data_IF_215820968921
#
_entry.id   IF_215820968921
#
_cell.length_a   1.000
_cell.length_b   1.000
_cell.length_c   1.000
_cell.angle_alpha   90.00
_cell.angle_beta   90.00
_cell.angle_gamma   90.00
#
_symmetry.space_group_name_H-M   'P 1'
#
loop_
_entity.id
_entity.type
_entity.pdbx_description
1 polymer ?
#
# COMPACT_ATOMS: atom_id res chain seq x y z
N UNK A 1 3.57 -12.52 10.91
CA UNK A 1 3.02 -13.21 9.56
C UNK A 1 4.37 -14.17 8.84
N UNK A 2 5.29 -13.22 8.28
CA UNK A 2 6.51 -13.48 7.24
C UNK A 2 6.87 -14.79 6.88
N UNK A 3 6.99 -15.46 8.77
CA UNK A 3 7.89 -16.45 8.86
C UNK A 3 5.91 -17.76 7.73
N UNK A 4 5.00 -17.29 8.27
CA UNK A 4 4.00 -18.11 7.67
C UNK A 4 4.15 -17.64 6.26
N UNK A 5 3.91 -16.73 5.53
CA UNK A 5 3.89 -16.18 4.44
C UNK A 5 5.40 -16.83 3.65
N UNK A 6 6.77 -16.94 4.40
CA UNK A 6 8.13 -17.84 3.69
C UNK A 6 7.40 -19.42 3.22
N UNK A 7 6.65 -20.21 3.99
CA UNK A 7 6.11 -21.95 4.00
C UNK A 7 5.20 -21.59 2.84
N UNK A 8 4.07 -20.29 2.51
CA UNK A 8 3.61 -20.38 1.48
C UNK A 8 3.93 -20.59 0.18
N UNK A 9 4.88 -19.25 0.73
CA UNK A 9 5.70 -19.22 -1.09
C UNK A 9 6.27 -20.36 -1.53
N UNK A 10 7.27 -20.93 -0.95
CA UNK A 10 8.20 -22.15 -0.92
C UNK A 10 6.91 -23.37 -1.29
N UNK A 11 6.25 -23.49 -0.31
CA UNK A 11 4.98 -24.71 -0.72
C UNK A 11 3.96 -24.79 -2.25
N UNK A 12 3.74 -23.38 -2.47
CA UNK A 12 2.99 -22.78 -3.82
C UNK A 12 3.73 -22.36 -4.83
N UNK A 13 5.13 -22.68 -4.40
CA UNK A 13 5.76 -21.94 -5.78
C UNK A 13 5.39 -20.91 -6.29
N UNK A 14 5.22 -19.71 -5.22
CA UNK A 14 4.80 -18.55 -5.40
C UNK A 14 6.18 -17.74 -6.39
N UNK A 15 6.41 -16.90 -7.27
CA UNK A 15 7.25 -16.07 -7.46
C UNK A 15 7.52 -14.96 -6.79
N UNK A 16 7.36 -14.98 -5.35
CA UNK A 16 7.28 -13.67 -4.95
C UNK A 16 8.71 -13.24 -3.83
N UNK A 17 9.13 -12.34 -3.70
CA UNK A 17 10.13 -11.95 -2.73
C UNK A 17 9.81 -11.33 -1.32
N UNK A 18 9.97 -12.05 -0.30
CA UNK A 18 9.89 -11.72 1.34
C UNK A 18 10.68 -10.92 2.07
N UNK A 19 10.71 -10.00 1.90
CA UNK A 19 11.26 -8.91 3.16
C UNK A 19 10.60 -8.37 4.29
N UNK A 20 11.64 -8.32 5.86
CA UNK A 20 11.11 -7.96 6.86
C UNK A 20 11.74 -6.31 6.58
N UNK A 21 10.64 -5.37 6.69
CA UNK A 21 11.05 -3.89 6.39
C UNK A 21 9.84 -3.34 7.70
N UNK A 22 9.85 -2.39 8.04
CA UNK A 22 9.06 -1.24 9.00
C UNK A 22 8.58 -0.30 7.28
N UNK A 23 7.50 -0.29 7.11
CA UNK A 23 6.93 0.51 6.31
C UNK A 23 6.80 2.42 6.26
N UNK A 24 7.01 2.20 7.36
CA UNK A 24 7.39 4.06 7.53
C UNK A 24 8.80 4.43 6.99
N UNK A 25 9.93 3.19 6.72
CA UNK A 25 11.23 2.83 6.03
C UNK A 25 11.53 1.97 5.32
N UNK A 26 10.77 2.27 4.33
CA UNK A 26 10.86 1.18 3.28
C UNK A 26 12.21 0.88 2.37
N UNK A 27 13.10 -0.16 2.37
CA UNK A 27 14.62 -0.79 2.21
C UNK A 27 14.08 -0.40 0.74
N UNK A 28 13.73 0.37 -0.61
CA UNK A 28 13.61 0.72 -1.10
C UNK A 28 14.32 2.08 -1.95
N UNK A 29 14.67 1.97 -2.86
CA UNK A 29 15.09 3.35 -4.03
C UNK A 29 13.52 4.19 -4.63
N UNK A 30 13.65 5.14 -4.46
CA UNK A 30 12.20 5.72 -4.82
C UNK A 30 12.20 5.16 -6.24
N UNK A 31 10.76 5.37 -6.61
CA UNK A 31 10.36 4.91 -8.02
C UNK A 31 10.53 3.78 -8.99
N UNK A 32 10.45 2.70 -7.59
CA UNK A 32 10.80 1.32 -8.23
C UNK A 32 9.53 0.39 -8.66
N UNK A 33 8.60 0.49 -7.92
CA UNK A 33 7.73 -0.48 -8.10
C UNK A 33 6.55 0.64 -9.25
N UNK A 34 5.66 -0.13 -10.38
CA UNK A 34 4.78 0.30 -11.09
C UNK A 34 3.81 0.86 -9.82
N UNK A 35 3.25 -0.63 -9.01
CA UNK A 35 1.90 -0.86 -8.32
C UNK A 35 2.24 -0.89 -6.78
N UNK A 36 1.54 -0.44 -5.66
CA UNK A 36 1.91 -0.87 -4.63
C UNK A 36 0.46 -1.39 -3.88
N UNK A 37 0.58 -2.23 -2.79
CA UNK A 37 -0.82 -2.91 -2.59
C UNK A 37 -0.45 -3.05 -1.26
N UNK A 38 -1.61 -2.09 -0.28
CA UNK A 38 -1.49 -1.77 1.09
C UNK A 38 -2.79 -2.01 1.84
N UNK A 39 -2.92 -3.55 1.63
CA UNK A 39 -4.45 -3.80 2.67
C UNK A 39 -4.27 -3.93 4.24
N UNK A 40 -5.23 -3.30 5.09
CA UNK A 40 -5.59 -3.53 6.78
C UNK A 40 -4.33 -3.02 6.74
N UNK A 41 -3.60 -1.64 6.59
CA UNK A 41 -1.87 -1.60 6.87
C UNK A 41 -2.64 -0.48 7.49
N UNK A 42 -2.91 0.66 7.45
CA UNK A 42 -3.18 1.90 7.71
C UNK A 42 -3.65 2.32 9.26
N UNK A 43 -4.52 1.38 9.72
CA UNK A 43 -5.47 1.86 10.74
C UNK A 43 -4.46 0.99 12.13
N UNK A 44 -2.81 0.37 11.39
CA UNK A 44 -2.07 -0.33 12.36
C UNK A 44 -1.13 0.56 12.66
N UNK A 45 -0.85 1.65 11.74
CA UNK A 45 0.15 2.73 12.00
C UNK A 45 -0.11 3.99 12.86
N UNK A 46 1.01 4.52 13.85
CA UNK A 46 0.88 5.60 14.34
C UNK A 46 0.88 6.85 13.84
N UNK A 47 1.69 6.50 12.58
CA UNK A 47 0.99 8.08 11.83
C UNK A 47 0.87 7.95 9.95
N UNK A 48 -0.46 7.39 10.04
CA UNK A 48 -0.57 7.16 8.58
C UNK A 48 -0.34 8.20 7.44
N UNK A 49 -0.32 9.28 7.79
CA UNK A 49 0.34 10.01 6.45
C UNK A 49 1.64 10.08 6.13
N UNK A 50 2.62 9.40 7.50
CA UNK A 50 4.16 9.04 7.01
C UNK A 50 4.15 8.20 6.21
N UNK A 51 3.50 6.94 6.66
CA UNK A 51 3.24 5.67 5.85
C UNK A 51 2.85 6.13 4.24
N UNK A 52 2.04 6.94 4.29
CA UNK A 52 1.46 7.14 2.70
C UNK A 52 2.55 8.06 2.03
N UNK A 53 3.51 8.64 2.66
CA UNK A 53 4.21 9.89 1.51
C UNK A 53 5.75 8.34 1.59
N UNK A 54 5.77 7.21 2.33
CA UNK A 54 6.75 6.40 1.75
C UNK A 54 6.25 5.65 1.15
N UNK A 55 5.28 4.79 1.29
CA UNK A 55 4.43 4.14 0.03
C UNK A 55 4.53 4.73 -1.38
N UNK A 56 4.06 6.74 -1.17
CA UNK A 56 4.19 6.86 -2.57
C UNK A 56 5.38 7.33 -3.29
N UNK A 57 6.53 7.18 -2.11
CA UNK A 57 7.98 7.79 -2.59
C UNK A 57 8.77 6.19 -3.46
N UNK A 58 8.06 5.02 -2.90
CA UNK A 58 8.67 4.14 -3.89
C UNK A 58 7.78 3.99 -5.24
N UNK A 59 6.85 4.29 -5.69
CA UNK A 59 5.96 4.19 -6.73
C UNK A 59 6.31 5.12 -7.59
N UNK A 60 6.21 4.28 -9.01
CA UNK A 60 7.03 5.41 -10.11
C UNK A 60 5.66 6.21 -10.65
N UNK A 61 6.32 6.84 -11.23
CA UNK A 61 5.75 8.17 -11.91
C UNK A 61 4.70 7.51 -12.94
N UNK A 62 3.57 7.69 -12.64
CA UNK A 62 2.35 7.25 -13.47
C UNK A 62 1.74 5.66 -12.93
N UNK A 63 2.50 5.50 -11.52
CA UNK A 63 2.10 4.11 -10.61
C UNK A 63 1.21 4.36 -10.44
N UNK A 64 0.63 3.23 -9.20
CA UNK A 64 -0.75 3.16 -8.64
C UNK A 64 -0.59 2.48 -7.70
N UNK A 65 -1.28 3.10 -6.48
CA UNK A 65 -0.98 2.98 -4.83
C UNK A 65 -2.75 2.29 -4.82
N UNK A 66 -3.09 1.20 -4.22
CA UNK A 66 -3.93 0.71 -3.92
C UNK A 66 -3.98 0.62 -2.63
N UNK A 67 -5.31 1.34 -1.51
CA UNK A 67 -5.27 0.79 -0.16
C UNK A 67 -6.86 0.71 0.47
N UNK A 68 -6.67 -0.94 1.52
CA UNK A 68 -7.66 -1.29 1.79
C UNK A 68 -8.10 -0.65 3.26
N UNK A 69 -8.99 -0.30 3.56
CA UNK A 69 -8.86 0.12 5.20
C UNK A 69 -10.64 -0.36 5.32
N UNK A 70 -10.66 -1.32 6.53
CA UNK A 70 -11.87 -1.63 7.06
C UNK A 70 -12.71 -0.77 7.29
N UNK A 71 -14.25 -0.66 7.04
CA UNK A 71 -15.28 0.40 7.15
C UNK A 71 -15.63 0.44 8.49
N UNK A 72 -15.34 -0.22 9.64
CA UNK A 72 -15.93 -0.25 10.81
C UNK A 72 -14.23 0.76 11.70
N UNK A 73 -13.33 1.09 10.94
CA UNK A 73 -12.34 1.95 11.47
C UNK A 73 -12.40 3.25 10.74
N UNK A 74 -11.64 4.23 11.10
CA UNK A 74 -11.97 5.73 10.83
C UNK A 74 -9.64 5.74 10.91
N UNK A 75 -9.52 5.90 9.64
CA UNK A 75 -8.06 6.73 9.71
C UNK A 75 -7.79 8.00 9.37
N UNK A 76 -7.17 8.84 10.24
CA UNK A 76 -7.22 9.97 9.70
C UNK A 76 -6.06 10.42 8.47
N UNK A 77 -6.44 10.26 7.55
CA UNK A 77 -5.30 10.64 6.26
C UNK A 77 -6.49 10.80 5.03
N UNK A 78 -5.71 12.45 4.35
CA UNK A 78 -6.26 12.76 3.32
C UNK A 78 -5.74 11.86 1.98
N UNK A 79 -6.67 10.43 1.35
CA UNK A 79 -6.64 9.88 0.24
C UNK A 79 -7.50 10.64 -0.46
N UNK A 80 -7.05 11.30 -1.78
CA UNK A 80 -7.40 11.91 -2.77
C UNK A 80 -7.30 10.68 -3.75
N UNK A 81 -8.09 9.64 -4.40
CA UNK A 81 -8.13 8.59 -5.15
C UNK A 81 -9.58 8.08 -5.41
N UNK A 82 -9.75 7.47 -6.60
CA UNK A 82 -10.90 6.80 -6.75
C UNK A 82 -11.04 5.43 -5.61
N UNK A 83 -12.74 5.89 -4.76
CA UNK A 83 -13.43 4.53 -4.18
C UNK A 83 -13.82 3.65 -5.12
N UNK A 84 -12.93 2.54 -4.88
CA UNK A 84 -13.95 1.01 -5.03
C UNK A 84 -14.92 0.65 -4.24
N UNK A 85 -16.38 0.65 -4.41
CA UNK A 85 -17.08 0.29 -3.64
C UNK A 85 -17.70 -1.23 -4.56
N UNK A 86 -17.35 -2.31 -3.58
CA UNK A 86 -18.24 -3.32 -3.80
C UNK A 86 -18.96 -3.89 -2.17
N UNK A 87 -20.76 -4.33 -2.43
CA UNK A 87 -21.29 -4.83 -1.16
C UNK A 87 -20.64 -5.82 -0.71
N UNK A 88 -20.45 -6.61 -1.11
CA UNK A 88 -19.45 -7.71 -0.71
C UNK A 88 -18.14 -7.77 -0.26
N UNK A 89 -17.58 -6.41 -0.44
CA UNK A 89 -16.43 -6.40 0.19
C UNK A 89 -16.70 -5.27 1.72
N UNK A 90 -15.66 -5.66 2.75
CA UNK A 90 -16.14 -5.62 4.17
C UNK A 90 -15.17 -4.03 4.32
N UNK A 91 -14.20 -3.82 3.41
CA UNK A 91 -12.91 -2.54 3.37
C UNK A 91 -13.89 -1.70 2.25
N UNK A 92 -13.19 -0.73 2.51
CA UNK A 92 -13.50 0.60 1.81
C UNK A 92 -11.97 0.68 0.72
N UNK A 93 -11.65 0.30 -0.32
CA UNK A 93 -10.53 0.37 -1.17
C UNK A 93 -10.61 2.11 -2.02
N UNK A 94 -9.20 2.35 -1.69
CA UNK A 94 -8.48 3.49 -2.22
C UNK A 94 -8.10 3.16 -3.37
N UNK A 95 -7.94 3.46 -4.91
CA UNK A 95 -7.30 3.22 -6.14
C UNK A 95 -7.03 4.88 -6.41
N UNK A 96 -5.22 4.84 -6.07
CA UNK A 96 -4.31 6.54 -6.12
C UNK A 96 -3.94 6.36 -7.65
N UNK A 97 -4.04 6.76 -8.48
CA UNK A 97 -3.13 7.14 -9.81
C UNK A 97 -1.72 8.19 -9.78
N UNK A 98 -1.02 7.84 -9.62
CA UNK A 98 0.47 9.31 -9.47
C UNK A 98 0.32 10.05 -10.50
N UNK A 99 0.04 11.37 -10.68
CA UNK A 99 0.27 12.14 -11.84
C UNK A 99 1.50 12.92 -11.82
N UNK A 100 2.30 12.75 -13.07
CA UNK A 100 3.52 13.26 -13.10
C UNK A 100 2.83 15.22 -13.46
N UNK A 101 2.48 15.89 -11.95
CA UNK A 101 2.53 17.32 -12.19
C UNK A 101 3.49 17.65 -12.12
N UNK A 102 4.79 17.95 -12.23
CA UNK A 102 5.44 18.79 -12.15
C UNK A 102 5.23 20.59 -11.09
N UNK A 103 5.74 20.47 -10.08
CA UNK A 103 5.31 21.72 -9.52
C UNK A 103 5.91 22.52 -10.09
N UNK A 104 5.55 23.35 -10.93
CA UNK A 104 6.35 24.35 -12.29
C UNK A 104 6.24 25.29 -10.79
#
# INVERSE_FOLDING_TARGET
>A
MLRKAKDKVFRENIPAELIRADVDFLPFRAKVFDAVFAFTLLQNMPEPAVTCRELIRVIKDYGVLVISIPRNVNVNVDLQGEVLEDSGIKDTIFLLKLNNKPNT
#
